data_IF_740304252357
#
_entry.id   IF_740304252357
#
_cell.length_a   1.000
_cell.length_b   1.000
_cell.length_c   1.000
_cell.angle_alpha   90.00
_cell.angle_beta   90.00
_cell.angle_gamma   90.00
#
_symmetry.space_group_name_H-M   'P 1'
#
loop_
_entity.id
_entity.type
_entity.pdbx_description
1 polymer ?
#
# COMPACT_ATOMS: atom_id res chain seq x y z
N UNK A 1 7.92 -6.02 -14.79
CA UNK A 1 7.88 -5.73 -13.82
C UNK A 1 7.66 -4.27 -14.51
N UNK A 2 6.70 -3.51 -14.30
CA UNK A 2 6.66 -1.40 -14.92
C UNK A 2 7.05 -1.27 -13.66
N UNK A 3 7.64 0.16 -13.62
CA UNK A 3 7.68 1.73 -13.02
C UNK A 3 6.45 2.49 -13.06
N UNK A 4 5.61 2.48 -12.05
CA UNK A 4 4.95 3.21 -12.24
C UNK A 4 5.06 4.83 -11.41
N UNK A 5 5.36 5.94 -11.79
CA UNK A 5 5.80 7.29 -10.82
C UNK A 5 4.32 8.06 -11.12
N UNK A 6 3.96 8.47 -10.05
CA UNK A 6 2.73 9.33 -9.73
C UNK A 6 3.26 10.55 -9.40
N UNK A 7 3.08 11.30 -10.78
CA UNK A 7 3.55 12.73 -11.23
C UNK A 7 2.46 13.80 -10.68
N UNK A 8 1.71 13.60 -9.53
CA UNK A 8 0.12 14.45 -9.58
C UNK A 8 0.92 15.70 -8.88
N UNK A 9 0.64 16.62 -9.13
CA UNK A 9 0.96 17.90 -8.35
C UNK A 9 0.75 18.22 -6.72
N UNK A 10 -0.37 17.47 -6.39
CA UNK A 10 -0.35 17.40 -4.45
C UNK A 10 0.15 16.51 -4.18
N UNK A 11 0.18 15.33 -4.56
CA UNK A 11 1.65 14.19 -3.97
C UNK A 11 2.90 15.12 -3.94
N UNK A 12 3.32 15.19 -4.94
CA UNK A 12 4.57 16.16 -4.79
C UNK A 12 4.65 17.51 -4.05
N UNK A 13 3.28 18.37 -4.04
CA UNK A 13 2.95 19.22 -3.17
C UNK A 13 3.50 18.53 -1.62
N UNK A 14 2.89 17.76 -0.64
CA UNK A 14 2.57 16.68 0.12
C UNK A 14 4.34 16.14 0.05
N UNK A 15 4.89 15.77 -0.54
CA UNK A 15 6.22 15.02 -0.27
C UNK A 15 7.12 15.85 -0.23
N UNK A 16 7.03 17.11 -0.52
CA UNK A 16 7.62 18.10 -0.69
C UNK A 16 7.74 18.44 1.03
N UNK A 17 6.77 18.70 1.63
CA UNK A 17 6.20 19.24 3.45
C UNK A 17 7.13 18.19 3.66
N UNK A 18 6.41 16.52 3.52
CA UNK A 18 7.27 15.66 4.07
C UNK A 18 8.81 15.42 4.40
N UNK A 19 9.11 16.00 3.27
CA UNK A 19 11.01 16.14 3.20
C UNK A 19 11.85 17.52 4.02
N UNK A 20 11.04 18.12 4.72
CA UNK A 20 11.83 19.64 5.24
C UNK A 20 11.99 18.60 6.51
N UNK A 21 13.58 18.73 7.47
CA UNK A 21 13.98 18.97 8.29
C UNK A 21 12.92 19.50 9.81
N UNK A 22 12.26 20.57 9.29
CA UNK A 22 10.98 21.07 10.36
C UNK A 22 9.72 20.29 10.39
N UNK A 23 9.50 19.00 9.37
CA UNK A 23 8.54 18.60 9.64
C UNK A 23 8.45 17.61 10.97
N UNK A 24 7.11 18.05 11.77
CA UNK A 24 6.95 16.84 12.83
C UNK A 24 6.59 15.78 12.60
N UNK A 25 6.72 15.28 13.46
CA UNK A 25 6.47 13.48 13.78
C UNK A 25 4.93 13.14 13.08
N UNK A 26 4.06 13.81 13.88
CA UNK A 26 2.40 13.94 13.98
C UNK A 26 2.40 14.26 12.05
N UNK A 27 2.67 15.25 11.98
CA UNK A 27 2.69 15.60 10.14
C UNK A 27 3.25 14.60 9.07
N UNK A 28 4.74 14.49 9.67
CA UNK A 28 4.63 13.27 8.75
C UNK A 28 4.06 12.25 8.52
N UNK A 29 3.75 11.48 9.29
CA UNK A 29 2.98 10.50 9.57
C UNK A 29 0.94 10.78 9.30
N UNK A 30 0.81 11.80 9.33
CA UNK A 30 -0.29 12.21 8.04
C UNK A 30 -0.29 12.32 6.98
N UNK A 31 0.98 13.15 6.28
CA UNK A 31 1.76 13.31 5.07
C UNK A 31 1.03 12.23 4.37
N UNK A 32 2.10 11.05 5.26
CA UNK A 32 2.55 9.71 4.63
C UNK A 32 1.04 8.71 4.74
N UNK A 33 0.31 8.95 5.70
CA UNK A 33 -1.26 8.47 5.46
C UNK A 33 -1.75 9.09 4.09
N UNK A 34 -1.99 9.89 3.40
CA UNK A 34 -2.46 11.07 2.53
C UNK A 34 -2.19 10.31 1.24
N UNK A 35 -0.40 10.39 1.48
CA UNK A 35 -0.01 10.16 0.11
C UNK A 35 -0.04 8.53 -0.17
N UNK A 36 -0.19 7.83 0.93
CA UNK A 36 -0.54 6.68 0.59
C UNK A 36 -1.71 6.29 -0.24
N UNK A 37 -3.22 7.08 0.51
CA UNK A 37 -4.62 6.82 -0.07
C UNK A 37 -3.97 7.20 -1.38
N UNK A 38 -3.47 8.52 -2.58
CA UNK A 38 -3.23 8.61 -3.90
C UNK A 38 -2.43 7.52 -4.25
N UNK A 39 -1.55 7.01 -3.78
CA UNK A 39 -0.91 5.61 -4.36
C UNK A 39 -1.66 4.69 -4.22
N UNK A 40 -2.51 4.44 -3.48
CA UNK A 40 -3.56 3.35 -3.18
C UNK A 40 -4.82 3.55 -3.90
N UNK A 41 -4.87 4.46 -4.90
CA UNK A 41 -5.66 5.04 -5.98
C UNK A 41 -5.06 4.55 -7.03
N UNK A 42 -3.93 5.10 -7.53
CA UNK A 42 -3.24 4.47 -8.24
C UNK A 42 -2.72 2.77 -9.08
N UNK A 43 -2.49 2.60 -7.58
CA UNK A 43 -1.95 1.24 -7.59
C UNK A 43 -2.90 0.28 -7.72
N UNK A 44 -4.77 0.57 -7.74
CA UNK A 44 -5.41 0.00 -7.84
C UNK A 44 -5.85 -0.11 -9.21
N UNK A 45 -6.13 1.02 -10.35
CA UNK A 45 -6.66 1.17 -11.24
C UNK A 45 -7.20 0.59 -12.13
N UNK A 46 -5.92 -1.05 -12.38
CA UNK A 46 -5.88 -2.06 -13.12
C UNK A 46 -6.74 -3.39 -12.21
N UNK A 47 -7.54 -2.39 -10.88
CA UNK A 47 -8.50 -4.11 -10.36
C UNK A 47 -9.37 -3.99 -11.37
N UNK A 48 -9.43 -6.11 -11.50
CA UNK A 48 -10.49 -6.40 -12.24
C UNK A 48 -12.21 -6.26 -11.34
N UNK A 49 -12.58 -5.92 -13.08
CA UNK A 49 -13.93 -5.53 -12.05
C UNK A 49 -15.18 -6.80 -12.68
N UNK A 50 -15.82 -6.91 -11.83
CA UNK A 50 -17.49 -8.24 -12.33
C UNK A 50 -18.52 -6.81 -12.53
N UNK A 51 -19.93 -7.11 -13.25
CA UNK A 51 -20.98 -6.74 -12.78
C UNK A 51 -21.91 -7.45 -11.74
N UNK A 52 -22.66 -6.54 -11.19
CA UNK A 52 -24.02 -7.72 -10.65
C UNK A 52 -25.15 -7.19 -10.62
N UNK A 53 -26.33 -7.70 -10.80
CA UNK A 53 -27.89 -6.94 -10.95
C UNK A 53 -27.91 -6.23 -9.55
N UNK A 54 -28.15 -5.06 -9.28
CA UNK A 54 -28.20 -4.48 -7.86
C UNK A 54 -29.74 -3.53 -7.99
N UNK A 55 -30.72 -2.99 -6.82
CA UNK A 55 -31.53 -2.51 -7.25
C UNK A 55 -31.31 -1.08 -6.42
N UNK A 56 -31.44 -0.11 -7.23
CA UNK A 56 -31.34 1.38 -6.80
C UNK A 56 -32.39 1.73 -6.30
N UNK A 57 -32.88 2.60 -5.44
CA UNK A 57 -34.46 3.47 -5.53
C UNK A 57 -35.32 3.52 -6.43
N UNK A 58 -34.54 3.89 -7.51
CA UNK A 58 -35.06 3.98 -8.91
C UNK A 58 -35.47 2.71 -9.71
N UNK A 59 -34.76 2.03 -9.91
CA UNK A 59 -34.53 1.06 -11.22
C UNK A 59 -33.88 -0.22 -10.34
N UNK A 60 -34.19 -1.30 -11.21
CA UNK A 60 -32.55 -2.38 -11.37
C UNK A 60 -31.55 -1.99 -12.33
N UNK A 61 -30.22 -2.33 -11.92
CA UNK A 61 -29.24 -1.96 -12.67
C UNK A 61 -27.94 -2.97 -12.91
N UNK A 62 -27.57 -3.22 -13.82
CA UNK A 62 -26.11 -4.04 -13.58
C UNK A 62 -25.13 -2.57 -13.03
N UNK A 63 -24.04 -3.29 -11.77
CA UNK A 63 -23.50 -2.42 -11.90
C UNK A 63 -22.10 -3.08 -11.41
N UNK A 64 -20.90 -2.48 -11.37
CA UNK A 64 -19.66 -2.29 -11.16
C UNK A 64 -18.89 -2.70 -9.84
N UNK A 65 -18.49 -4.15 -9.43
CA UNK A 65 -17.92 -3.89 -8.25
C UNK A 65 -16.49 -4.81 -8.76
N UNK A 66 -15.57 -4.49 -7.81
CA UNK A 66 -14.37 -5.18 -7.79
C UNK A 66 -14.29 -6.34 -7.13
N UNK A 67 -13.54 -7.07 -8.59
CA UNK A 67 -14.19 -8.60 -8.66
C UNK A 67 -12.88 -9.53 -7.64
N UNK A 68 -12.95 -11.06 -7.20
CA UNK A 68 -11.65 -11.50 -7.11
C UNK A 68 -11.93 -11.43 -5.70
N UNK A 69 -10.78 -12.11 -4.71
CA UNK A 69 -10.50 -11.93 -3.09
C UNK A 69 -10.16 -10.71 -2.83
N UNK A 70 -10.54 -10.56 -1.35
CA UNK A 70 -9.69 -8.85 -0.89
C UNK A 70 -8.64 -9.32 -0.98
N UNK A 71 -8.10 -7.85 -1.05
CA UNK A 71 -7.11 -7.66 -1.23
C UNK A 71 -5.92 -7.53 -0.15
N UNK A 72 -4.50 -8.01 -0.05
CA UNK A 72 -3.74 -7.78 1.77
C UNK A 72 -2.95 -6.91 1.18
N UNK A 73 -2.81 -6.41 2.44
CA UNK A 73 -1.71 -5.55 2.46
C UNK A 73 -0.46 -5.51 3.60
N UNK A 74 0.19 -5.53 3.09
CA UNK A 74 1.82 -6.36 3.22
C UNK A 74 3.14 -5.43 3.89
N UNK A 75 2.83 -4.29 4.91
CA UNK A 75 3.89 -3.51 5.24
C UNK A 75 5.14 -4.57 5.47
N UNK A 76 6.26 -3.94 5.03
CA UNK A 76 7.35 -4.21 5.87
C UNK A 76 7.77 -3.20 6.79
N UNK A 77 8.04 -3.73 7.96
CA UNK A 77 8.06 -3.55 9.30
C UNK A 77 9.44 -2.64 9.31
N UNK A 78 9.46 -1.46 9.87
CA UNK A 78 8.50 -1.15 10.69
C UNK A 78 7.58 0.53 10.32
N UNK A 79 8.66 0.62 9.19
CA UNK A 79 8.39 1.93 8.33
C UNK A 79 7.00 1.61 7.15
N UNK A 80 6.84 0.55 6.87
CA UNK A 80 5.60 0.66 5.98
C UNK A 80 4.03 0.32 6.79
N UNK A 81 4.31 0.12 8.22
CA UNK A 81 3.31 0.32 8.64
C UNK A 81 2.20 2.16 8.58
N UNK A 82 3.16 2.84 8.29
CA UNK A 82 2.45 4.65 8.04
C UNK A 82 1.88 4.55 7.16
N UNK A 83 2.05 3.90 6.27
CA UNK A 83 1.02 3.77 4.83
C UNK A 83 -0.21 2.39 5.29
N UNK A 84 -0.47 1.48 5.91
CA UNK A 84 -1.43 0.94 6.09
C UNK A 84 -2.90 1.62 6.31
N UNK A 85 -2.88 2.82 7.08
CA UNK A 85 -4.17 3.59 7.57
C UNK A 85 -4.78 3.99 6.34
N UNK A 86 -4.19 4.61 5.23
CA UNK A 86 -4.14 5.47 4.34
C UNK A 86 -4.84 4.48 3.34
N UNK A 87 -4.27 3.34 2.83
CA UNK A 87 -4.71 2.36 2.25
C UNK A 87 -5.97 1.33 2.67
N UNK A 88 -5.86 1.12 4.16
CA UNK A 88 -7.39 0.77 4.55
C UNK A 88 -8.53 1.11 4.80
N UNK A 89 -8.44 2.86 4.85
CA UNK A 89 -9.01 3.67 4.19
C UNK A 89 -9.90 4.07 3.02
N UNK A 90 -9.10 3.59 2.20
CA UNK A 90 -9.22 3.27 0.40
C UNK A 90 -10.04 1.91 0.78
N UNK A 91 -9.34 0.86 1.05
CA UNK A 91 -9.85 -0.77 1.20
C UNK A 91 -10.49 -0.93 2.64
N UNK A 92 -11.26 -0.97 3.04
CA UNK A 92 -11.46 -1.39 4.38
C UNK A 92 -11.90 -2.65 4.58
N UNK A 93 -12.12 -3.20 3.57
CA UNK A 93 -12.36 -4.99 3.47
C UNK A 93 -11.01 -5.72 3.62
N UNK A 94 -9.87 -4.85 2.98
CA UNK A 94 -8.54 -5.40 3.06
C UNK A 94 -7.90 -5.93 4.02
N UNK A 95 -7.17 -7.06 3.56
CA UNK A 95 -6.50 -8.00 4.90
C UNK A 95 -5.04 -7.50 5.26
N UNK A 96 -4.80 -7.45 6.90
CA UNK A 96 -3.13 -7.03 6.46
C UNK A 96 -2.75 -8.53 7.04
N UNK A 97 -1.30 -7.99 6.36
CA UNK A 97 -0.28 -9.07 7.33
C UNK A 97 0.48 -8.53 7.45
N UNK A 98 2.10 -8.86 7.78
CA UNK A 98 3.14 -8.41 8.05
C UNK A 98 4.50 -9.17 7.75
N UNK A 99 5.39 -8.07 7.21
CA UNK A 99 6.35 -8.77 6.89
C UNK A 99 7.98 -8.31 7.58
N UNK A 100 8.48 -8.65 8.90
CA UNK A 100 9.22 -7.82 9.62
C UNK A 100 10.67 -8.37 8.93
N UNK A 101 11.33 -7.56 9.04
CA UNK A 101 12.87 -7.65 8.14
C UNK A 101 13.58 -6.85 8.67
N UNK A 102 15.07 -6.39 8.59
CA UNK A 102 16.22 -5.69 9.01
C UNK A 102 16.91 -5.55 8.07
N UNK A 103 18.06 -4.86 7.48
CA UNK A 103 19.08 -5.27 7.47
C UNK A 103 20.50 -5.41 8.01
N UNK A 104 21.16 -6.60 8.26
CA UNK A 104 22.36 -6.42 9.35
C UNK A 104 23.07 -5.56 8.83
N UNK A 105 23.31 -5.09 9.94
CA UNK A 105 24.93 -3.66 9.82
C UNK A 105 26.41 -3.70 9.26
N UNK A 106 26.40 -5.48 9.27
CA UNK A 106 27.52 -5.77 9.16
C UNK A 106 28.09 -6.20 8.18
N UNK A 107 26.96 -7.28 7.48
CA UNK A 107 26.73 -7.88 6.31
C UNK A 107 25.78 -7.47 5.49
N UNK A 108 25.51 -6.68 5.43
CA UNK A 108 24.44 -5.48 5.18
C UNK A 108 23.15 -6.71 3.92
N UNK A 109 23.43 -7.80 4.77
CA UNK A 109 22.06 -8.93 4.22
C UNK A 109 20.94 -8.59 4.70
N UNK A 110 19.40 -8.85 4.29
CA UNK A 110 18.47 -8.83 4.83
C UNK A 110 18.11 -10.24 5.74
N UNK A 111 17.72 -9.48 7.34
CA UNK A 111 17.17 -10.66 7.77
C UNK A 111 15.77 -10.48 8.22
N UNK A 112 15.20 -11.32 8.20
CA UNK A 112 13.49 -11.56 8.74
C UNK A 112 13.41 -12.44 9.99
N UNK A 113 12.97 -11.57 10.67
CA UNK A 113 12.73 -11.83 12.02
C UNK A 113 10.99 -12.16 11.86
N UNK A 114 10.18 -11.95 11.39
CA UNK A 114 8.70 -11.95 11.77
C UNK A 114 7.79 -12.03 10.05
N UNK A 115 7.06 -12.98 9.56
CA UNK A 115 6.36 -13.23 8.82
C UNK A 115 5.07 -13.95 9.00
N UNK A 116 3.57 -13.06 9.27
CA UNK A 116 2.54 -13.44 9.53
C UNK A 116 1.87 -12.49 8.35
N UNK A 117 1.16 -13.47 7.21
CA UNK A 117 0.67 -13.18 6.24
C UNK A 117 -0.85 -13.89 6.28
N UNK A 118 -1.86 -13.39 6.00
CA UNK A 118 -3.40 -13.75 6.24
C UNK A 118 -3.18 -15.00 5.08
N UNK A 119 -4.03 -16.24 4.47
CA UNK A 119 -3.91 -16.62 3.58
C UNK A 119 -4.39 -15.80 2.25
N UNK A 120 -2.80 -15.67 1.21
CA UNK A 120 -2.72 -14.93 0.35
C UNK A 120 -3.20 -15.52 -1.12
N UNK A 121 -3.05 -17.05 -1.58
CA UNK A 121 -3.44 -17.75 -2.32
C UNK A 121 -4.44 -16.97 -3.35
N UNK A 122 -4.39 -16.71 -4.40
CA UNK A 122 -5.13 -15.70 -5.74
C UNK A 122 -5.20 -14.65 -5.12
N UNK A 123 -5.14 -14.32 -3.81
CA UNK A 123 -5.02 -12.70 -3.78
C UNK A 123 -4.55 -11.58 -4.20
N UNK A 124 -4.20 -10.30 -4.69
CA UNK A 124 -3.36 -9.18 -4.90
C UNK A 124 -3.21 -8.79 -3.71
N UNK A 125 -1.65 -8.99 -3.63
CA UNK A 125 -0.77 -8.15 -2.19
C UNK A 125 -0.57 -6.52 -2.60
N UNK A 126 -0.51 -5.87 -1.74
CA UNK A 126 0.26 -4.53 -1.78
C UNK A 126 0.99 -4.72 -1.28
N UNK A 127 2.66 -4.90 -1.41
CA UNK A 127 3.26 -4.36 0.09
C UNK A 127 4.31 -2.53 -0.25
N UNK A 128 4.25 -2.32 1.53
CA UNK A 128 4.25 -1.04 1.41
C UNK A 128 5.66 -0.48 2.04
N UNK A 129 6.17 -0.18 1.52
CA UNK A 129 7.23 0.68 2.13
C UNK A 129 7.78 2.23 1.47
N UNK A 130 7.92 2.92 2.21
CA UNK A 130 8.07 4.58 2.27
C UNK A 130 9.41 5.27 2.18
N UNK A 131 9.97 4.30 2.03
CA UNK A 131 11.57 4.51 0.93
C UNK A 131 12.46 3.53 0.37
N UNK A 132 12.45 3.33 -0.74
CA UNK A 132 12.65 2.37 -1.62
C UNK A 132 14.09 2.21 -1.00
N UNK A 133 14.83 3.54 -1.86
CA UNK A 133 16.26 3.05 -1.81
C UNK A 133 16.90 2.39 -2.50
N UNK A 134 17.92 1.38 -2.84
CA UNK A 134 18.31 0.68 -3.24
C UNK A 134 17.17 -0.33 -3.93
N UNK A 135 15.83 -0.96 -3.55
CA UNK A 135 15.44 -1.50 -3.69
C UNK A 135 15.22 -3.09 -3.12
N UNK A 136 16.17 -3.41 -2.15
CA UNK A 136 16.91 -4.62 -1.61
C UNK A 136 15.75 -4.99 -0.80
N UNK A 137 15.39 -4.30 0.29
CA UNK A 137 14.06 -4.51 1.33
C UNK A 137 13.12 -5.02 0.38
N UNK A 138 12.47 -4.51 -0.71
CA UNK A 138 11.21 -4.57 -1.56
C UNK A 138 11.49 -5.75 -2.31
N UNK A 139 12.51 -6.04 -2.38
CA UNK A 139 12.79 -7.13 -3.91
C UNK A 139 12.81 -8.43 -2.63
N UNK A 140 13.50 -8.62 -1.40
CA UNK A 140 13.76 -9.55 -0.52
C UNK A 140 12.38 -9.91 -0.13
N UNK A 141 11.03 -8.95 0.64
CA UNK A 141 10.20 -9.02 1.14
C UNK A 141 9.14 -9.47 -0.37
N UNK A 142 9.29 -9.77 -1.46
CA UNK A 142 8.78 -10.23 -2.08
C UNK A 142 9.28 -11.50 -3.23
N UNK A 143 10.51 -12.54 -2.58
CA UNK A 143 10.47 -13.31 -3.02
C UNK A 143 10.00 -14.37 -1.62
#
# INVERSE_FOLDING_TARGET
MALHIIDHPLVQHKLSIMRRKETSTTEFRTLLREIAMFMGYEVTRDFPIEYEEIETPLMKMNAPKISGKKVVIAPILRAGLGMVDGLTTLMPSARVGHIGMYRDEETCQPVFYYYKMPANKERLVIVTDPMLATGGSACDAIK
#
